data_IF_587905402606
#
_entry.id   IF_587905402606
#
_cell.length_a   1.000
_cell.length_b   1.000
_cell.length_c   1.000
_cell.angle_alpha   90.00
_cell.angle_beta   90.00
_cell.angle_gamma   90.00
#
_symmetry.space_group_name_H-M   'P 1'
#
loop_
_entity.id
_entity.type
_entity.pdbx_description
1 polymer ?
#
# COMPACT_ATOMS: atom_id res chain seq x y z
N UNK A 1 -10.08 -27.80 17.45
CA UNK A 1 -9.24 -28.28 19.08
C UNK A 1 -9.62 -27.37 19.61
N UNK A 2 -10.50 -27.35 20.98
CA UNK A 2 -11.05 -26.83 21.39
C UNK A 2 -9.38 -25.82 23.02
N UNK A 3 -9.38 -25.16 23.16
CA UNK A 3 -9.08 -24.84 24.35
C UNK A 3 -9.42 -24.23 25.51
N UNK A 4 -9.43 -25.04 26.78
CA UNK A 4 -10.50 -24.84 28.10
C UNK A 4 -9.38 -23.61 28.53
N UNK A 5 -10.11 -22.63 29.25
CA UNK A 5 -9.74 -21.75 30.12
C UNK A 5 -10.07 -22.16 31.39
N UNK A 6 -10.00 -22.98 32.42
CA UNK A 6 -10.18 -22.95 33.67
C UNK A 6 -9.51 -21.75 34.32
N UNK A 7 -10.42 -20.88 34.78
CA UNK A 7 -10.07 -19.87 35.64
C UNK A 7 -10.35 -20.32 37.41
N UNK A 8 -9.31 -20.23 38.05
CA UNK A 8 -9.65 -20.86 39.49
C UNK A 8 -9.26 -19.27 40.64
N UNK A 9 -10.52 -19.00 41.08
CA UNK A 9 -10.91 -19.07 42.09
C UNK A 9 -9.99 -17.66 42.97
N UNK A 10 -10.69 -16.76 43.55
CA UNK A 10 -9.87 -15.51 44.16
C UNK A 10 -9.38 -16.47 46.21
N UNK A 11 -7.97 -16.27 45.78
CA UNK A 11 -7.57 -16.17 47.34
C UNK A 11 -6.39 -15.14 47.51
N UNK A 12 -6.49 -13.90 48.41
CA UNK A 12 -5.66 -13.22 48.70
C UNK A 12 -4.54 -13.08 49.16
N UNK A 13 -3.35 -13.78 48.63
CA UNK A 13 -2.14 -13.80 48.81
C UNK A 13 -1.28 -12.71 49.17
N UNK A 14 -1.04 -12.41 50.83
CA UNK A 14 -0.30 -11.39 51.13
C UNK A 14 1.22 -11.54 50.54
N UNK A 15 1.74 -11.07 49.56
CA UNK A 15 2.89 -11.60 48.43
C UNK A 15 3.84 -10.30 49.19
N UNK A 16 4.64 -10.97 49.73
CA UNK A 16 6.44 -10.12 50.12
C UNK A 16 6.74 -9.32 48.81
N UNK A 17 6.88 -8.26 49.01
CA UNK A 17 7.60 -7.07 47.72
C UNK A 17 8.95 -7.49 47.08
N UNK A 18 9.38 -8.86 47.72
CA UNK A 18 10.61 -9.62 46.88
C UNK A 18 10.20 -10.47 46.15
N UNK A 19 9.05 -11.15 46.25
CA UNK A 19 8.02 -12.07 45.55
C UNK A 19 7.26 -11.13 44.20
N UNK A 20 6.78 -9.98 44.19
CA UNK A 20 6.53 -9.43 43.09
C UNK A 20 7.61 -9.10 42.22
N UNK A 21 9.07 -8.48 42.69
CA UNK A 21 9.86 -8.28 41.79
C UNK A 21 10.55 -9.34 40.81
N UNK A 22 10.72 -11.02 41.17
CA UNK A 22 10.61 -11.76 40.76
C UNK A 22 10.29 -12.22 39.82
N UNK A 23 8.62 -12.10 39.80
CA UNK A 23 7.76 -12.09 38.50
C UNK A 23 7.82 -10.81 37.64
N UNK A 24 8.23 -9.80 37.76
CA UNK A 24 8.15 -8.28 37.15
C UNK A 24 9.41 -8.77 36.02
N UNK A 25 10.06 -9.35 36.89
CA UNK A 25 11.54 -9.64 35.83
C UNK A 25 11.54 -10.74 34.87
N UNK A 26 10.51 -11.36 35.48
CA UNK A 26 10.08 -12.86 34.93
C UNK A 26 9.47 -12.61 33.57
N UNK A 27 8.78 -11.93 33.59
CA UNK A 27 7.42 -11.51 32.61
C UNK A 27 8.00 -10.23 31.37
N UNK A 28 9.52 -9.85 32.06
CA UNK A 28 10.21 -8.79 30.77
C UNK A 28 11.08 -9.90 29.62
N UNK A 29 11.45 -10.96 29.91
CA UNK A 29 12.30 -12.22 29.46
C UNK A 29 11.34 -12.84 28.79
N UNK A 30 10.09 -13.42 28.96
CA UNK A 30 8.65 -13.81 28.24
C UNK A 30 7.98 -13.46 26.82
N UNK A 31 8.13 -12.01 26.73
CA UNK A 31 7.92 -10.95 25.56
C UNK A 31 8.70 -11.32 24.74
N UNK A 32 8.27 -12.01 23.26
CA UNK A 32 8.88 -12.32 22.62
C UNK A 32 9.80 -11.37 21.70
N UNK A 33 10.71 -10.70 21.55
CA UNK A 33 11.44 -9.20 21.08
C UNK A 33 11.16 -9.76 19.00
N UNK A 34 9.66 -8.96 19.51
CA UNK A 34 8.70 -9.10 17.61
C UNK A 34 10.09 -8.83 16.83
N UNK A 35 10.79 -9.93 16.38
CA UNK A 35 11.56 -9.18 14.81
C UNK A 35 10.72 -8.83 14.34
N UNK A 36 10.87 -8.14 13.80
CA UNK A 36 10.46 -6.74 12.81
C UNK A 36 10.83 -7.32 11.82
N UNK A 37 9.66 -8.43 10.99
CA UNK A 37 9.53 -9.30 9.73
C UNK A 37 9.77 -7.76 8.83
N UNK A 38 11.37 -8.17 8.37
CA UNK A 38 11.54 -6.84 6.64
C UNK A 38 11.04 -7.30 5.91
N UNK A 39 9.68 -6.72 5.62
CA UNK A 39 9.11 -7.18 4.18
C UNK A 39 9.80 -6.29 2.84
N UNK A 40 10.56 -6.79 1.97
CA UNK A 40 11.10 -6.46 0.87
C UNK A 40 9.84 -5.52 0.58
N UNK A 41 9.74 -4.20 0.08
CA UNK A 41 8.48 -3.55 -0.48
C UNK A 41 8.84 -3.56 -1.63
N UNK A 42 7.88 -3.42 -2.21
CA UNK A 42 7.99 -3.15 -4.05
C UNK A 42 7.90 -1.72 -4.43
N UNK A 43 8.45 -1.62 -4.98
CA UNK A 43 8.78 -0.17 -5.32
C UNK A 43 7.73 0.34 -6.57
N UNK A 44 6.72 0.95 -5.89
CA UNK A 44 5.17 1.63 -6.66
C UNK A 44 5.65 2.88 -7.62
N UNK A 45 5.08 2.98 -9.02
CA UNK A 45 4.81 4.55 -9.23
C UNK A 45 3.20 4.15 -9.23
N UNK A 46 2.77 5.72 -9.06
CA UNK A 46 1.16 5.65 -8.78
C UNK A 46 1.23 6.62 -9.86
N UNK A 47 0.17 6.16 -10.57
CA UNK A 47 -0.35 7.16 -11.82
C UNK A 47 -1.73 7.79 -11.39
N UNK A 48 -1.86 9.06 -11.67
CA UNK A 48 -3.11 9.70 -10.60
C UNK A 48 -3.59 10.62 -11.78
N UNK A 49 -5.05 10.96 -11.55
CA UNK A 49 -5.21 12.45 -11.80
C UNK A 49 -4.71 14.05 -10.91
N UNK A 50 -3.76 14.69 -11.55
CA UNK A 50 -3.18 15.33 -11.09
C UNK A 50 -3.93 16.45 -10.65
N UNK A 51 -4.89 16.95 -11.48
CA UNK A 51 -5.50 17.72 -11.38
C UNK A 51 -6.78 17.58 -10.16
N UNK A 52 -7.21 16.39 -10.06
CA UNK A 52 -8.58 16.02 -8.98
C UNK A 52 -8.35 15.11 -8.48
N UNK A 53 -6.91 14.28 -8.10
CA UNK A 53 -7.17 13.39 -6.75
C UNK A 53 -5.42 13.40 -6.54
N UNK A 54 -5.19 14.70 -6.38
CA UNK A 54 -3.15 15.19 -5.74
C UNK A 54 -3.33 14.29 -4.03
N UNK A 55 -4.45 15.17 -3.49
CA UNK A 55 -4.87 14.78 -2.14
C UNK A 55 -5.19 13.17 -1.99
N UNK A 56 -5.76 12.51 -2.50
CA UNK A 56 -5.93 11.15 -2.55
C UNK A 56 -4.01 10.21 -2.90
N UNK A 57 -3.87 10.38 -3.85
CA UNK A 57 -2.44 10.39 -4.05
C UNK A 57 -1.33 10.80 -2.57
N UNK A 58 -1.18 11.80 -2.36
CA UNK A 58 -0.80 12.17 -0.49
C UNK A 58 -1.47 11.00 -0.02
N UNK A 59 -2.38 10.92 0.17
CA UNK A 59 -3.17 9.51 1.14
C UNK A 59 -2.06 8.24 1.21
N UNK A 60 -2.27 8.18 -0.55
CA UNK A 60 -1.77 6.69 -0.38
C UNK A 60 0.08 6.74 -0.17
N UNK A 61 0.64 7.72 -0.61
CA UNK A 61 2.25 8.00 -0.41
C UNK A 61 2.18 7.70 1.09
N UNK A 62 1.27 8.44 1.95
CA UNK A 62 1.22 8.01 3.52
C UNK A 62 1.26 6.90 3.85
N UNK A 63 0.27 6.09 3.67
CA UNK A 63 0.08 4.64 3.89
C UNK A 63 1.45 3.95 4.25
N UNK A 64 2.00 4.07 2.09
CA UNK A 64 3.63 3.15 2.11
C UNK A 64 4.59 3.57 2.77
N UNK A 65 4.54 4.59 3.64
CA UNK A 65 5.25 5.27 5.09
C UNK A 65 5.08 4.32 6.29
N UNK A 66 3.91 2.83 6.25
CA UNK A 66 3.78 2.17 6.94
C UNK A 66 4.85 0.67 7.19
N UNK A 67 5.77 0.68 8.61
CA UNK A 67 6.29 -0.77 8.69
C UNK A 67 5.42 -1.89 7.95
N UNK A 68 4.80 -2.14 7.92
CA UNK A 68 4.03 -3.39 7.27
C UNK A 68 3.63 -3.07 6.22
N UNK A 69 3.81 -1.92 5.62
CA UNK A 69 3.32 -1.69 3.93
C UNK A 69 4.15 -2.50 3.11
N UNK A 70 3.48 -3.12 2.34
CA UNK A 70 3.98 -3.74 1.13
C UNK A 70 4.56 -3.47 -0.04
N UNK A 71 4.86 -2.24 0.02
CA UNK A 71 5.16 -1.21 -1.43
C UNK A 71 5.95 0.19 -0.34
N UNK A 72 6.79 0.53 -1.12
CA UNK A 72 7.53 1.86 -0.98
C UNK A 72 7.25 2.61 -2.06
N UNK A 73 7.38 4.22 -2.25
CA UNK A 73 6.84 5.18 -3.44
C UNK A 73 7.94 6.12 -3.28
N UNK A 74 8.72 6.15 -4.07
CA UNK A 74 10.12 6.95 -5.08
C UNK A 74 9.46 7.96 -5.32
N UNK A 75 9.47 9.18 -4.68
CA UNK A 75 8.63 10.70 -5.80
C UNK A 75 9.59 10.51 -7.01
N UNK A 76 9.44 9.77 -7.91
CA UNK A 76 10.18 10.54 -9.33
C UNK A 76 9.76 11.47 -10.35
N UNK A 77 8.63 12.44 -9.30
CA UNK A 77 8.41 13.30 -10.15
C UNK A 77 9.29 14.57 -10.01
N UNK A 78 9.32 14.33 -11.05
CA UNK A 78 9.85 15.84 -11.74
C UNK A 78 9.02 17.13 -11.75
N UNK A 79 9.18 18.01 -10.35
CA UNK A 79 8.42 18.97 -10.64
C UNK A 79 7.90 20.38 -11.89
N UNK A 80 9.17 19.56 -12.84
CA UNK A 80 8.82 20.47 -14.51
C UNK A 80 7.57 19.62 -14.53
N UNK A 81 7.12 20.76 -15.57
CA UNK A 81 6.49 20.41 -16.72
C UNK A 81 7.35 19.40 -17.41
N UNK A 82 7.15 18.41 -17.89
CA UNK A 82 7.79 17.35 -18.77
C UNK A 82 7.60 17.94 -20.51
N UNK A 83 8.11 18.92 -20.50
CA UNK A 83 8.60 19.44 -21.77
C UNK A 83 9.40 18.46 -22.11
N UNK A 84 9.46 18.65 -24.12
CA UNK A 84 10.23 18.03 -24.77
C UNK A 84 9.99 16.15 -25.09
N UNK A 85 10.51 15.13 -24.78
CA UNK A 85 10.40 13.85 -24.58
C UNK A 85 9.61 13.15 -23.59
N UNK A 86 8.68 13.96 -23.19
CA UNK A 86 7.86 13.11 -21.35
C UNK A 86 7.49 12.24 -21.55
N UNK A 87 7.23 11.32 -22.85
CA UNK A 87 7.24 10.05 -22.62
C UNK A 87 8.30 8.90 -22.09
N UNK A 88 9.35 9.26 -22.80
CA UNK A 88 10.59 8.81 -22.33
C UNK A 88 11.01 8.91 -21.11
N UNK A 89 11.02 10.18 -20.67
CA UNK A 89 10.80 10.31 -19.12
C UNK A 89 10.28 9.57 -18.26
N UNK A 90 8.82 8.76 -18.45
CA UNK A 90 8.06 8.45 -18.01
C UNK A 90 8.43 6.87 -18.32
N UNK A 91 9.14 6.55 -19.12
CA UNK A 91 9.69 5.00 -19.64
C UNK A 91 11.02 4.75 -18.42
N UNK A 92 11.42 5.92 -18.43
CA UNK A 92 12.96 5.83 -17.94
C UNK A 92 12.42 5.55 -16.48
N UNK A 93 11.31 6.12 -16.14
CA UNK A 93 10.74 6.28 -14.25
C UNK A 93 10.35 4.58 -14.07
N UNK A 94 9.70 4.04 -14.84
CA UNK A 94 9.10 2.91 -15.12
C UNK A 94 10.48 1.46 -14.77
N UNK A 95 11.52 1.84 -15.17
CA UNK A 95 12.45 0.83 -15.29
C UNK A 95 13.04 0.43 -14.06
N UNK A 96 12.94 1.04 -12.97
CA UNK A 96 13.32 1.42 -11.29
C UNK A 96 12.08 1.03 -10.72
N UNK A 97 10.90 0.05 -11.22
CA UNK A 97 9.79 0.30 -10.48
C UNK A 97 9.04 -1.43 -10.91
N UNK A 98 9.03 -2.00 -9.72
CA UNK A 98 8.27 -2.98 -9.73
C UNK A 98 6.70 -3.40 -9.90
N UNK A 99 5.92 -2.28 -9.57
CA UNK A 99 4.67 -2.34 -9.78
C UNK A 99 3.77 -0.80 -10.27
N UNK A 100 2.73 -1.12 -11.26
CA UNK A 100 2.22 0.42 -11.20
C UNK A 100 0.90 0.10 -10.85
N UNK A 101 0.40 1.15 -9.65
CA UNK A 101 -0.71 1.28 -8.98
C UNK A 101 -1.18 2.61 -9.88
N UNK A 102 -1.97 2.53 -10.52
CA UNK A 102 -3.24 3.06 -11.42
C UNK A 102 -4.52 3.60 -10.43
N UNK A 103 -4.35 4.91 -9.58
CA UNK A 103 -5.65 5.31 -8.80
C UNK A 103 -6.42 6.34 -10.23
N UNK A 104 -7.55 5.26 -9.73
CA UNK A 104 -8.90 5.46 -10.55
C UNK A 104 -9.92 6.63 -9.68
N UNK A 105 -9.80 8.23 -9.56
CA UNK A 105 -10.50 9.03 -9.29
C UNK A 105 -12.24 8.77 -9.89
N UNK A 106 -13.03 10.47 -10.03
CA UNK A 106 -14.44 10.36 -10.63
C UNK A 106 -14.03 10.81 -12.04
N UNK A 107 -12.63 11.24 -12.31
CA UNK A 107 -12.57 12.19 -13.73
C UNK A 107 -11.32 11.25 -14.05
N UNK A 108 -10.89 10.32 -13.65
CA UNK A 108 -9.61 9.47 -14.55
C UNK A 108 -10.02 9.20 -15.99
N UNK A 109 -11.25 9.25 -16.60
CA UNK A 109 -11.63 8.75 -17.82
C UNK A 109 -10.93 9.63 -18.86
N UNK A 110 -11.35 11.04 -18.26
CA UNK A 110 -10.63 11.92 -18.90
C UNK A 110 -9.12 12.68 -18.81
N UNK A 111 -8.14 12.03 -17.62
CA UNK A 111 -6.77 12.16 -17.36
C UNK A 111 -6.43 11.69 -18.48
N UNK A 112 -5.26 11.75 -19.35
CA UNK A 112 -4.91 12.06 -20.49
C UNK A 112 -3.22 11.20 -20.33
N UNK A 113 -2.76 11.66 -19.18
CA UNK A 113 -1.66 11.34 -18.47
C UNK A 113 -1.56 9.69 -17.71
N UNK A 114 -2.73 9.83 -16.90
CA UNK A 114 -3.06 8.41 -16.44
C UNK A 114 -2.72 7.59 -17.88
N UNK A 115 -3.70 7.80 -18.97
CA UNK A 115 -4.27 6.76 -20.00
C UNK A 115 -2.64 6.28 -20.99
N UNK A 116 -1.60 7.16 -20.60
CA UNK A 116 -0.72 7.29 -21.29
C UNK A 116 0.31 6.65 -20.61
N UNK A 117 0.44 6.80 -19.33
CA UNK A 117 1.31 6.01 -18.01
C UNK A 117 1.03 4.65 -18.39
N UNK A 118 -0.68 4.06 -18.48
CA UNK A 118 -0.81 2.91 -18.53
C UNK A 118 -0.39 2.22 -19.61
N UNK A 119 -0.39 2.65 -20.72
CA UNK A 119 -0.14 2.01 -22.19
C UNK A 119 1.23 1.76 -22.34
N UNK A 120 2.03 2.69 -21.40
CA UNK A 120 3.60 2.80 -20.93
C UNK A 120 3.92 1.51 -20.21
N UNK A 121 3.41 1.40 -19.21
CA UNK A 121 2.89 0.10 -18.05
C UNK A 121 2.76 -0.64 -18.68
N UNK A 122 1.75 -1.33 -19.81
CA UNK A 122 1.48 -2.05 -20.86
C UNK A 122 2.18 -2.63 -21.91
N UNK A 123 2.97 -1.31 -22.11
CA UNK A 123 4.31 -1.94 -23.74
C UNK A 123 5.65 -2.25 -22.64
N UNK A 124 5.84 -2.21 -21.44
CA UNK A 124 7.06 -2.32 -20.99
C UNK A 124 6.38 -3.61 -19.67
N UNK A 125 5.64 -4.24 -20.39
CA UNK A 125 5.39 -5.68 -19.29
C UNK A 125 5.08 -5.47 -17.75
N UNK A 126 5.15 -3.99 -17.56
CA UNK A 126 4.97 -3.80 -15.57
C UNK A 126 4.17 -4.66 -15.22
N UNK A 127 3.64 -5.02 -14.36
CA UNK A 127 2.69 -5.20 -13.39
C UNK A 127 1.68 -3.81 -12.82
N UNK A 128 0.54 -4.17 -13.23
CA UNK A 128 -0.21 -3.27 -13.00
C UNK A 128 -1.63 -3.38 -12.00
N UNK A 129 -2.17 -2.91 -11.16
CA UNK A 129 -3.57 -2.36 -10.78
C UNK A 129 -4.33 -1.34 -10.82
N UNK A 130 -6.12 -1.77 -11.07
CA UNK A 130 -6.52 0.01 -11.28
C UNK A 130 -7.24 -0.13 -9.35
N UNK A 131 -6.89 0.89 -8.24
CA UNK A 131 -7.08 0.91 -7.28
C UNK A 131 -8.39 2.33 -7.12
N UNK A 132 -9.52 2.06 -6.94
CA UNK A 132 -10.06 2.86 -6.61
C UNK A 132 -10.00 4.17 -5.25
N UNK A 133 -9.80 5.41 -5.46
CA UNK A 133 -9.43 6.38 -5.15
C UNK A 133 -10.35 6.99 -4.05
N UNK A 134 -12.10 6.48 -4.39
CA UNK A 134 -12.68 6.97 -3.18
C UNK A 134 -14.05 5.78 -2.83
N UNK A 135 -14.23 5.63 -1.65
CA UNK A 135 -14.95 4.46 -1.22
C UNK A 135 -16.67 4.30 -1.94
N UNK A 136 -16.78 5.75 -1.70
CA UNK A 136 -18.63 6.51 -1.65
C UNK A 136 -18.53 7.09 -2.80
N UNK A 137 -17.84 6.55 -3.76
CA UNK A 137 -17.83 7.87 -5.00
C UNK A 137 -17.80 6.92 -6.41
N UNK A 138 -18.89 7.01 -7.33
CA UNK A 138 -18.44 6.27 -8.44
C UNK A 138 -17.01 6.61 -8.98
N UNK A 139 -15.84 5.90 -9.39
CA UNK A 139 -14.77 5.97 -9.93
C UNK A 139 -14.61 5.41 -11.02
N UNK A 140 -13.81 6.48 -11.84
CA UNK A 140 -13.73 5.78 -13.50
C UNK A 140 -12.53 5.35 -13.72
N UNK A 141 -12.01 4.26 -14.24
CA UNK A 141 -11.04 4.12 -15.24
C UNK A 141 -10.62 4.91 -16.46
N UNK A 142 -8.92 4.92 -16.82
CA UNK A 142 -8.70 5.50 -17.86
C UNK A 142 -8.99 4.78 -19.20
N UNK A 143 -8.78 5.67 -20.38
CA UNK A 143 -9.61 5.33 -21.75
C UNK A 143 -8.32 4.21 -21.51
N UNK A 144 -7.52 4.14 -21.50
CA UNK A 144 -6.35 3.12 -21.82
C UNK A 144 -6.20 1.51 -20.72
N UNK A 145 -7.56 1.36 -20.07
CA UNK A 145 -7.78 0.22 -19.47
C UNK A 145 -8.70 -0.97 -20.13
N UNK A 146 -8.13 -2.01 -19.78
CA UNK A 146 -8.50 -3.18 -20.82
C UNK A 146 -10.18 -3.40 -20.31
N UNK A 147 -10.65 -3.72 -21.28
CA UNK A 147 -12.14 -4.63 -20.94
C UNK A 147 -12.22 -5.47 -19.54
N UNK A 148 -11.04 -6.25 -19.48
CA UNK A 148 -10.96 -7.12 -18.56
C UNK A 148 -10.32 -6.82 -16.94
N UNK A 149 -9.63 -4.98 -17.00
CA UNK A 149 -9.49 -4.67 -15.99
C UNK A 149 -9.95 -4.40 -14.93
N UNK A 150 -10.22 -4.90 -13.71
CA UNK A 150 -10.86 -4.74 -12.67
C UNK A 150 -10.53 -3.51 -11.64
N UNK A 151 -11.39 -2.93 -11.60
CA UNK A 151 -10.90 -1.58 -10.19
C UNK A 151 -11.09 -1.97 -9.10
N UNK A 152 -10.14 -1.89 -8.16
CA UNK A 152 -10.61 -2.91 -6.80
C UNK A 152 -10.41 -1.82 -5.44
N UNK A 153 -11.83 -2.18 -4.82
CA UNK A 153 -11.58 -1.13 -3.64
C UNK A 153 -10.48 -0.64 -2.87
N UNK A 154 -10.10 0.27 -2.45
CA UNK A 154 -8.48 0.98 -1.29
C UNK A 154 -9.75 0.27 -0.39
N UNK A 155 -8.85 -0.72 0.38
CA UNK A 155 -8.65 -1.02 1.43
C UNK A 155 -6.91 -1.51 1.46
N UNK A 156 -7.00 -1.80 3.23
CA UNK A 156 -5.11 -2.81 3.56
C UNK A 156 -5.21 -3.94 2.74
N UNK A 157 -6.26 -4.64 2.90
CA UNK A 157 -6.05 -6.07 2.97
C UNK A 157 -5.85 -6.23 1.13
N UNK A 158 -6.88 -5.42 0.53
CA UNK A 158 -6.76 -5.65 -0.94
C UNK A 158 -5.52 -4.35 -1.32
N UNK A 159 -4.95 -3.74 -0.77
CA UNK A 159 -3.53 -3.73 -0.92
C UNK A 159 -2.51 -4.42 -1.24
N UNK A 160 -2.43 -5.24 -0.24
CA UNK A 160 -1.72 -6.60 0.30
C UNK A 160 -1.58 -7.61 -0.74
N UNK A 161 -2.71 -7.80 -1.33
CA UNK A 161 -3.31 -9.05 -2.06
C UNK A 161 -2.53 -8.64 -3.40
N UNK A 162 -3.21 -7.52 -3.95
CA UNK A 162 -2.97 -7.02 -5.68
C UNK A 162 -1.46 -6.99 -5.53
N UNK A 163 -0.42 -6.17 -4.33
CA UNK A 163 0.57 -5.98 -4.61
C UNK A 163 1.20 -7.51 -4.48
N UNK A 164 1.21 -7.95 -3.80
CA UNK A 164 1.48 -9.42 -3.48
C UNK A 164 1.34 -10.47 -5.34
N UNK A 165 0.37 -10.11 -6.02
CA UNK A 165 -0.38 -10.56 -7.28
C UNK A 165 -1.27 -11.34 -7.54
N UNK A 166 -2.43 -10.80 -6.61
CA UNK A 166 -3.74 -11.88 -6.87
C UNK A 166 -4.62 -10.13 -7.46
N UNK A 167 -4.56 -10.45 -8.97
CA UNK A 167 -4.82 -9.09 -9.27
C UNK A 167 -6.01 -9.61 -10.68
#
# INVERSE_FOLDING_TARGET
MQYNIKIYSSNRIHLSVKSVIFYAQVIQVLTPFRRKEMITKKRAFISFDIDHDEYVKKMLVGQAKFPDSPFEFKDNSVKEHLTGDWKEKVRRRMDNVDIVIVLCGTQTHTASGVAAELTIAKGKGKPYFLLTAYPDKSCTKPKSASTSDKAYKWTWDNLKKLIDGAR
#
